data_IF_262305686338
#
_entry.id   IF_262305686338
#
_cell.length_a   1.000
_cell.length_b   1.000
_cell.length_c   1.000
_cell.angle_alpha   90.00
_cell.angle_beta   90.00
_cell.angle_gamma   90.00
#
_symmetry.space_group_name_H-M   'P 1'
#
loop_
_entity.id
_entity.type
_entity.pdbx_description
1 polymer ?
#
# COMPACT_ATOMS: atom_id res chain seq x y z
N UNK A 1 -35.71 10.03 -0.74
CA UNK A 1 -35.64 9.91 -2.38
C UNK A 1 -34.00 9.90 -2.21
N UNK A 2 -33.43 9.20 -3.00
CA UNK A 2 -32.04 9.31 -3.78
C UNK A 2 -31.98 10.22 -4.18
N UNK A 3 -30.55 10.94 -4.26
CA UNK A 3 -30.75 12.24 -5.17
C UNK A 3 -28.91 12.00 -5.93
N UNK A 4 -28.31 11.39 -6.68
CA UNK A 4 -26.97 10.53 -7.29
C UNK A 4 -26.70 11.76 -8.35
N UNK A 5 -25.72 12.37 -8.03
CA UNK A 5 -24.44 13.07 -9.23
C UNK A 5 -23.78 11.92 -9.84
N UNK A 6 -23.69 12.15 -11.12
CA UNK A 6 -22.91 11.16 -11.64
C UNK A 6 -21.71 11.99 -12.80
N UNK A 7 -20.83 11.95 -12.57
CA UNK A 7 -19.47 12.76 -13.44
C UNK A 7 -18.69 12.26 -14.20
N UNK A 8 -18.32 12.19 -15.37
CA UNK A 8 -17.47 11.67 -16.14
C UNK A 8 -16.49 11.94 -16.23
N UNK A 9 -15.35 11.92 -16.71
CA UNK A 9 -14.13 12.09 -16.97
C UNK A 9 -13.56 11.74 -18.24
N UNK A 10 -12.93 12.94 -18.94
CA UNK A 10 -12.20 12.58 -20.40
C UNK A 10 -10.69 11.93 -19.67
N UNK A 11 -10.08 12.46 -18.53
CA UNK A 11 -8.89 11.54 -18.77
C UNK A 11 -7.91 12.57 -19.85
N UNK A 12 -8.30 13.49 -20.27
CA UNK A 12 -7.51 14.22 -21.05
C UNK A 12 -8.22 13.70 -22.50
N UNK A 13 -6.59 12.47 -23.47
CA UNK A 13 -7.51 11.78 -24.04
C UNK A 13 -7.57 10.50 -23.75
N UNK A 14 -7.15 9.80 -22.77
CA UNK A 14 -7.17 8.77 -22.41
C UNK A 14 -8.43 7.84 -22.27
N UNK A 15 -9.89 8.37 -21.75
CA UNK A 15 -10.80 8.10 -21.83
C UNK A 15 -11.82 8.45 -23.12
N UNK A 16 -11.80 9.63 -23.39
CA UNK A 16 -12.50 10.10 -24.40
C UNK A 16 -12.56 9.94 -25.94
N UNK A 17 -11.06 9.42 -26.12
CA UNK A 17 -10.13 8.92 -27.45
C UNK A 17 -11.14 7.72 -27.69
N UNK A 18 -11.20 6.70 -27.02
CA UNK A 18 -12.05 5.76 -27.15
C UNK A 18 -13.45 5.02 -26.24
N UNK A 19 -13.80 5.87 -25.23
CA UNK A 19 -15.23 5.83 -24.95
C UNK A 19 -16.37 7.14 -25.10
N UNK A 20 -17.32 7.76 -26.00
CA UNK A 20 -17.94 8.30 -26.17
C UNK A 20 -18.34 9.01 -24.66
N UNK A 21 -18.21 10.15 -24.41
CA UNK A 21 -18.05 10.50 -22.65
C UNK A 21 -19.51 11.07 -22.67
N UNK A 22 -20.16 11.26 -23.97
CA UNK A 22 -21.47 12.18 -24.09
C UNK A 22 -22.62 11.27 -24.04
N UNK A 23 -22.21 10.12 -24.38
CA UNK A 23 -23.31 8.83 -24.45
C UNK A 23 -23.57 8.29 -22.86
N UNK A 24 -22.21 8.48 -22.56
CA UNK A 24 -22.18 7.89 -20.93
C UNK A 24 -23.10 8.99 -20.18
N UNK A 25 -22.82 10.09 -20.15
CA UNK A 25 -23.70 11.29 -19.10
C UNK A 25 -24.94 11.15 -20.28
N UNK A 26 -25.30 11.09 -21.43
CA UNK A 26 -26.79 11.16 -21.60
C UNK A 26 -27.67 9.67 -20.97
N UNK A 27 -26.48 8.47 -20.91
CA UNK A 27 -27.07 6.89 -20.29
C UNK A 27 -27.50 7.23 -18.52
N UNK A 28 -26.85 7.87 -17.99
CA UNK A 28 -26.26 7.94 -16.97
C UNK A 28 -28.06 8.94 -16.45
N UNK A 29 -28.16 10.37 -16.99
CA UNK A 29 -29.43 10.90 -17.14
C UNK A 29 -30.83 9.68 -17.00
N UNK A 30 -30.70 9.15 -17.38
CA UNK A 30 -31.59 8.01 -17.94
C UNK A 30 -31.72 7.04 -16.17
N UNK A 31 -30.38 6.61 -15.53
CA UNK A 31 -30.87 6.00 -14.00
C UNK A 31 -31.97 6.83 -13.69
N UNK A 32 -33.00 5.67 -13.30
CA UNK A 32 -33.67 6.63 -11.97
C UNK A 32 -32.44 6.92 -11.05
N UNK A 33 -32.93 7.97 -10.16
CA UNK A 33 -32.54 8.63 -8.97
C UNK A 33 -31.43 9.54 -9.23
N UNK A 34 -30.83 9.50 -10.63
CA UNK A 34 -29.63 10.65 -10.95
C UNK A 34 -30.15 11.67 -11.32
N UNK A 35 -29.79 12.76 -10.41
CA UNK A 35 -30.53 13.97 -10.53
C UNK A 35 -29.36 14.82 -11.35
N UNK A 36 -28.41 15.18 -11.63
CA UNK A 36 -27.35 15.31 -11.99
C UNK A 36 -26.32 14.41 -13.14
N UNK A 37 -26.14 14.80 -14.37
CA UNK A 37 -25.05 13.92 -15.06
C UNK A 37 -23.80 15.08 -15.58
N UNK A 38 -22.68 15.49 -15.96
CA UNK A 38 -21.87 16.29 -15.95
C UNK A 38 -20.75 15.50 -16.50
N UNK A 39 -19.96 16.26 -17.61
CA UNK A 39 -18.56 15.38 -17.63
C UNK A 39 -17.34 16.77 -17.42
N UNK A 40 -16.28 16.08 -17.18
CA UNK A 40 -15.59 17.75 -17.26
C UNK A 40 -13.84 16.51 -18.04
N UNK A 41 -13.29 17.48 -18.25
CA UNK A 41 -12.09 16.98 -18.96
C UNK A 41 -10.50 16.30 -18.09
N UNK A 42 -10.82 17.05 -16.46
CA UNK A 42 -10.33 16.49 -15.61
C UNK A 42 -10.51 16.39 -14.30
N UNK A 43 -11.90 15.83 -14.13
CA UNK A 43 -12.57 15.49 -12.75
C UNK A 43 -11.28 15.89 -11.27
N UNK A 44 -10.44 15.22 -11.37
CA UNK A 44 -9.52 15.10 -10.57
C UNK A 44 -9.12 16.61 -10.12
N UNK A 45 -8.63 17.31 -11.48
CA UNK A 45 -8.46 18.79 -10.99
C UNK A 45 -9.24 20.20 -10.15
N UNK A 46 -8.64 20.99 -9.82
CA UNK A 46 -9.35 22.04 -8.75
C UNK A 46 -11.02 22.42 -9.31
N UNK A 47 -10.86 22.76 -10.66
CA UNK A 47 -12.16 22.50 -11.49
C UNK A 47 -13.06 21.63 -11.25
N UNK A 48 -12.58 20.58 -11.82
CA UNK A 48 -13.51 18.98 -11.94
C UNK A 48 -13.86 18.85 -10.44
N UNK A 49 -13.15 19.39 -9.01
CA UNK A 49 -13.78 19.17 -7.81
C UNK A 49 -14.49 20.18 -7.70
N UNK A 50 -14.75 21.61 -7.78
CA UNK A 50 -15.25 22.55 -7.78
C UNK A 50 -16.67 22.31 -8.22
N UNK A 51 -16.89 21.75 -9.73
CA UNK A 51 -18.03 21.47 -10.26
C UNK A 51 -18.80 20.49 -9.19
N UNK A 52 -17.67 19.51 -8.68
CA UNK A 52 -18.56 18.27 -8.17
C UNK A 52 -19.16 18.93 -6.78
N UNK A 53 -18.24 19.86 -5.90
CA UNK A 53 -18.48 20.56 -4.79
C UNK A 53 -20.43 21.09 -5.16
N UNK A 54 -19.92 22.32 -6.16
CA UNK A 54 -21.23 22.59 -6.71
C UNK A 54 -22.94 22.35 -6.61
N UNK A 55 -22.30 20.88 -7.47
CA UNK A 55 -23.53 19.70 -7.78
C UNK A 55 -24.00 19.40 -6.80
N UNK A 56 -23.08 19.03 -5.26
CA UNK A 56 -23.84 18.59 -4.14
C UNK A 56 -24.51 19.55 -3.33
N UNK A 57 -24.09 20.84 -3.59
CA UNK A 57 -24.79 22.22 -2.55
C UNK A 57 -26.31 22.14 -3.82
N UNK A 58 -25.84 22.29 -4.87
CA UNK A 58 -27.01 22.77 -5.61
C UNK A 58 -28.44 22.03 -5.97
N UNK A 59 -27.74 20.94 -6.26
CA UNK A 59 -28.97 19.50 -6.31
C UNK A 59 -29.23 19.02 -5.09
N UNK A 60 -28.61 18.55 -3.92
CA UNK A 60 -28.68 18.45 -2.40
C UNK A 60 -28.26 17.09 -2.70
N UNK A 61 -27.57 16.55 -3.42
CA UNK A 61 -27.04 15.05 -3.43
C UNK A 61 -26.82 14.26 -2.54
N UNK A 62 -27.23 12.87 -2.33
CA UNK A 62 -27.23 12.34 -1.49
C UNK A 62 -25.95 11.12 -1.46
N UNK A 63 -25.37 11.01 -3.00
CA UNK A 63 -24.38 10.41 -3.35
C UNK A 63 -23.87 10.59 -4.43
N UNK A 64 -22.73 10.31 -4.88
CA UNK A 64 -22.07 10.48 -5.91
C UNK A 64 -21.25 9.52 -6.82
N UNK A 65 -21.45 9.19 -7.74
CA UNK A 65 -20.65 8.44 -8.98
C UNK A 65 -19.47 9.13 -10.06
N UNK A 66 -18.35 9.00 -9.60
CA UNK A 66 -17.18 9.51 -10.51
C UNK A 66 -16.87 8.81 -11.52
N UNK A 67 -17.27 8.38 -12.63
CA UNK A 67 -16.33 7.83 -13.75
C UNK A 67 -14.90 8.14 -14.44
N UNK A 68 -14.20 7.20 -13.90
CA UNK A 68 -12.58 7.82 -13.71
C UNK A 68 -11.76 6.94 -14.23
N UNK A 69 -10.42 7.29 -14.03
CA UNK A 69 -9.82 6.41 -13.48
C UNK A 69 -9.25 5.50 -12.38
N UNK A 70 -8.76 4.28 -12.29
CA UNK A 70 -8.57 2.95 -11.03
C UNK A 70 -8.58 4.48 -9.74
N UNK A 71 -10.04 4.14 -8.59
CA UNK A 71 -10.08 4.38 -7.32
C UNK A 71 -8.88 4.90 -6.73
N UNK A 72 -7.35 3.70 -6.92
CA UNK A 72 -6.45 4.07 -5.89
C UNK A 72 -5.68 5.22 -6.16
N UNK A 73 -6.10 5.87 -7.50
CA UNK A 73 -5.45 7.37 -7.24
C UNK A 73 -6.16 8.49 -7.43
N UNK A 74 -7.63 8.70 -7.05
CA UNK A 74 -8.15 9.70 -6.75
C UNK A 74 -9.34 9.40 -5.49
N UNK A 75 -9.43 8.43 -5.03
CA UNK A 75 -10.92 8.14 -4.43
C UNK A 75 -10.61 9.22 -3.31
N UNK A 76 -9.40 9.64 -2.98
CA UNK A 76 -9.75 10.50 -1.47
C UNK A 76 -9.55 12.00 -1.79
N UNK A 77 -9.36 12.04 -2.91
CA UNK A 77 -9.48 13.28 -3.46
C UNK A 77 -10.79 14.05 -4.01
N UNK A 78 -11.97 12.58 -4.07
CA UNK A 78 -12.83 12.85 -4.21
C UNK A 78 -13.84 12.86 -3.31
N UNK A 79 -13.66 11.87 -2.42
CA UNK A 79 -14.27 11.99 -1.11
C UNK A 79 -13.82 12.82 -0.25
N UNK A 80 -12.77 13.81 -0.24
CA UNK A 80 -12.35 15.06 0.60
C UNK A 80 -13.13 15.92 -0.68
N UNK A 81 -13.45 16.21 -1.33
CA UNK A 81 -14.23 17.52 -2.12
C UNK A 81 -15.97 16.96 -1.67
N UNK A 82 -16.35 15.64 -1.43
CA UNK A 82 -17.48 15.46 -1.16
C UNK A 82 -17.60 15.82 0.48
N UNK A 83 -16.94 15.75 1.05
CA UNK A 83 -16.54 15.69 2.89
C UNK A 83 -16.82 17.27 3.09
N UNK A 84 -15.71 18.11 1.83
CA UNK A 84 -16.48 19.59 2.23
C UNK A 84 -17.40 20.16 1.94
N UNK A 85 -18.50 19.64 1.33
CA UNK A 85 -19.96 20.01 1.54
C UNK A 85 -20.93 19.34 1.76
N UNK A 86 -20.57 18.50 3.41
CA UNK A 86 -21.19 17.63 4.02
C UNK A 86 -21.81 16.51 3.95
N UNK A 87 -21.30 16.23 2.79
CA UNK A 87 -21.88 14.81 1.87
C UNK A 87 -20.78 13.83 2.70
N UNK A 88 -21.37 12.72 3.21
CA UNK A 88 -20.62 11.41 3.88
C UNK A 88 -19.47 10.95 2.64
N UNK A 89 -18.32 10.76 2.91
CA UNK A 89 -17.16 10.44 2.05
C UNK A 89 -17.71 8.92 1.53
N UNK A 90 -18.18 8.36 2.31
CA UNK A 90 -18.35 6.78 1.98
C UNK A 90 -19.29 6.40 1.24
N UNK A 91 -20.70 8.16 0.54
CA UNK A 91 -21.23 8.01 -0.21
C UNK A 91 -20.88 8.23 -1.49
N UNK A 92 -19.41 8.36 -2.29
CA UNK A 92 -18.94 8.54 -3.24
C UNK A 92 -18.58 7.34 -3.68
N UNK A 93 -18.89 7.26 -4.98
CA UNK A 93 -17.98 5.78 -5.59
C UNK A 93 -17.55 6.04 -7.17
N UNK A 94 -16.50 5.37 -7.33
CA UNK A 94 -15.78 5.86 -8.47
C UNK A 94 -15.75 4.48 -9.87
N UNK A 95 -16.61 4.30 -10.56
CA UNK A 95 -16.75 3.51 -11.55
C UNK A 95 -15.15 3.81 -12.69
N UNK A 96 -14.44 2.83 -12.60
CA UNK A 96 -13.11 2.72 -13.42
C UNK A 96 -13.19 2.38 -14.58
N UNK A 97 -13.85 3.52 -15.38
CA UNK A 97 -13.50 3.66 -17.50
C UNK A 97 -12.39 3.47 -17.69
N UNK A 98 -11.02 3.70 -17.36
CA UNK A 98 -9.34 3.96 -17.53
C UNK A 98 -9.37 2.37 -17.92
N UNK A 99 -8.85 2.32 -16.68
CA UNK A 99 -7.74 0.89 -16.89
C UNK A 99 -9.13 -0.62 -17.32
N UNK A 100 -10.25 -0.47 -17.01
CA UNK A 100 -11.11 -1.07 -17.14
C UNK A 100 -12.05 -1.22 -18.04
N UNK A 101 -11.95 0.02 -18.85
CA UNK A 101 -12.77 0.04 -19.98
C UNK A 101 -11.71 0.75 -21.00
N UNK A 102 -11.45 1.94 -21.13
CA UNK A 102 -10.83 2.42 -22.39
C UNK A 102 -9.16 1.43 -22.49
N UNK A 103 -9.03 1.59 -22.26
CA UNK A 103 -7.23 1.36 -22.26
C UNK A 103 -7.15 -0.94 -22.67
N UNK A 104 -8.30 -1.48 -22.57
CA UNK A 104 -9.01 -2.74 -22.71
C UNK A 104 -9.01 -3.19 -24.32
N UNK A 105 -10.03 -1.79 -24.30
CA UNK A 105 -11.17 -1.68 -25.30
C UNK A 105 -10.59 -0.95 -26.66
N UNK A 106 -10.50 -1.68 -27.82
CA UNK A 106 -10.08 -0.52 -28.91
C UNK A 106 -11.61 -0.27 -29.60
N UNK A 107 -12.26 -0.86 -29.86
CA UNK A 107 -13.44 -0.59 -30.41
C UNK A 107 -14.15 0.29 -29.27
N UNK A 108 -14.75 1.97 -30.32
CA UNK A 108 -14.95 2.45 -29.29
C UNK A 108 -17.06 2.38 -28.73
N UNK A 109 -17.59 1.81 -29.86
CA UNK A 109 -18.94 1.43 -29.18
C UNK A 109 -18.69 0.68 -28.10
N UNK A 110 -18.30 -0.88 -27.98
CA UNK A 110 -17.80 -2.14 -26.89
C UNK A 110 -17.47 -1.19 -25.77
N UNK A 111 -16.48 -0.02 -25.84
CA UNK A 111 -15.67 0.50 -24.99
C UNK A 111 -16.88 1.46 -24.34
N UNK A 112 -17.74 2.15 -25.00
CA UNK A 112 -18.81 2.51 -24.62
C UNK A 112 -20.34 2.11 -24.07
N UNK A 113 -20.25 1.17 -24.65
CA UNK A 113 -21.52 -0.10 -23.74
C UNK A 113 -20.96 -0.42 -22.75
N UNK A 114 -19.38 -0.81 -22.07
CA UNK A 114 -19.08 -1.13 -21.38
C UNK A 114 -18.90 -0.26 -19.96
N UNK A 115 -18.84 0.88 -20.58
CA UNK A 115 -18.10 2.55 -19.69
C UNK A 115 -19.94 2.53 -18.50
N UNK A 116 -20.87 2.65 -20.21
CA UNK A 116 -22.23 2.23 -19.19
C UNK A 116 -22.76 1.35 -18.07
N UNK A 117 -22.27 0.11 -18.66
CA UNK A 117 -22.32 -0.75 -17.77
C UNK A 117 -21.61 -0.66 -16.20
N UNK A 118 -20.55 -0.24 -16.19
CA UNK A 118 -19.65 -0.04 -14.98
C UNK A 118 -20.19 0.97 -14.40
N UNK A 119 -20.63 2.28 -14.87
CA UNK A 119 -21.63 3.72 -14.61
C UNK A 119 -22.89 3.05 -13.84
N UNK A 120 -23.70 2.45 -14.21
CA UNK A 120 -24.95 2.30 -13.68
C UNK A 120 -24.81 0.83 -12.54
N UNK A 121 -23.49 0.10 -12.34
CA UNK A 121 -22.96 -0.67 -11.19
C UNK A 121 -22.52 0.00 -9.99
N UNK A 122 -21.97 1.31 -10.27
CA UNK A 122 -21.48 1.91 -9.21
C UNK A 122 -22.57 3.08 -8.79
N UNK A 123 -23.75 3.67 -9.56
CA UNK A 123 -25.09 4.43 -9.22
C UNK A 123 -25.84 3.22 -8.32
N UNK A 124 -25.68 1.75 -8.56
CA UNK A 124 -26.62 0.79 -7.72
C UNK A 124 -25.99 0.70 -6.31
N UNK A 125 -24.67 0.69 -6.49
CA UNK A 125 -23.79 0.45 -5.09
C UNK A 125 -24.09 1.52 -4.60
N UNK A 126 -23.92 2.42 -4.66
CA UNK A 126 -24.33 4.05 -3.89
C UNK A 126 -25.75 4.37 -3.57
N UNK A 127 -26.91 3.30 -4.24
CA UNK A 127 -27.66 3.51 -4.25
C UNK A 127 -28.17 3.27 -2.19
N UNK A 128 -27.12 1.56 -2.37
CA UNK A 128 -27.30 0.62 -1.49
C UNK A 128 -26.18 0.69 0.06
N UNK A 129 -25.13 1.93 -0.60
CA UNK A 129 -24.18 2.52 0.61
C UNK A 129 -25.02 2.71 1.64
N UNK A 130 -24.26 2.53 2.68
CA UNK A 130 -24.72 3.83 4.25
C UNK A 130 -23.77 4.33 4.65
N UNK A 131 -24.10 5.61 5.07
CA UNK A 131 -23.16 6.23 5.39
C UNK A 131 -22.28 5.78 6.78
N UNK A 132 -21.01 5.88 6.66
CA UNK A 132 -20.40 5.17 7.11
C UNK A 132 -19.49 6.44 8.37
N UNK A 133 -18.80 6.32 9.46
CA UNK A 133 -17.71 6.58 10.49
C UNK A 133 -16.74 6.48 10.78
N UNK A 134 -15.61 6.92 9.92
CA UNK A 134 -14.13 6.49 10.24
C UNK A 134 -14.08 5.78 11.47
N UNK A 135 -13.59 4.68 11.85
CA UNK A 135 -12.70 4.59 13.42
C UNK A 135 -11.70 5.14 13.68
N UNK A 136 -11.80 5.71 15.02
CA UNK A 136 -9.93 6.09 14.97
C UNK A 136 -9.26 4.92 15.84
N UNK A 137 -8.38 4.49 15.96
CA UNK A 137 -7.70 3.84 16.63
C UNK A 137 -6.46 4.36 16.97
N UNK A 138 -5.56 4.25 18.10
CA UNK A 138 -4.29 4.56 18.85
C UNK A 138 -3.51 3.57 17.61
N UNK A 139 -1.77 4.51 17.58
CA UNK A 139 -0.90 3.66 16.62
C UNK A 139 -0.30 3.32 17.49
N UNK A 140 0.84 2.10 17.89
CA UNK A 140 2.30 2.29 18.18
C UNK A 140 3.12 2.44 17.65
N UNK A 141 3.74 3.79 17.55
CA UNK A 141 4.57 3.90 16.05
C UNK A 141 6.18 3.47 16.77
N UNK A 142 5.91 2.04 15.61
CA UNK A 142 7.25 1.28 15.76
C UNK A 142 6.59 0.47 14.90
N UNK A 143 7.70 0.40 13.91
CA UNK A 143 7.81 -0.65 12.40
C UNK A 143 8.65 -2.03 12.63
N UNK A 144 8.06 -3.24 12.55
CA UNK A 144 8.35 -4.84 12.00
C UNK A 144 9.01 -4.69 10.54
N UNK A 145 10.36 -4.90 10.34
CA UNK A 145 11.09 -5.27 9.08
C UNK A 145 11.33 -6.88 9.46
N UNK A 146 10.34 -7.70 8.21
CA UNK A 146 10.68 -8.62 8.01
C UNK A 146 11.86 -9.38 7.16
N UNK A 147 13.05 -9.42 7.74
CA UNK A 147 14.33 -10.11 6.74
C UNK A 147 15.15 -8.76 6.77
N UNK A 148 16.38 -8.91 7.17
CA UNK A 148 17.44 -8.08 7.30
C UNK A 148 18.46 -8.25 5.77
N UNK A 149 18.02 -8.18 4.82
CA UNK A 149 18.84 -7.76 3.26
C UNK A 149 18.87 -6.36 3.17
N UNK A 150 19.47 -5.78 1.80
CA UNK A 150 19.33 -4.86 1.52
C UNK A 150 18.15 -3.84 1.77
N UNK A 151 17.22 -4.49 0.77
CA UNK A 151 15.74 -3.91 1.07
C UNK A 151 15.12 -3.30 2.27
N UNK A 152 15.46 -4.59 3.15
CA UNK A 152 14.71 -4.59 4.50
C UNK A 152 15.54 -3.48 5.68
N UNK A 153 17.05 -3.15 5.40
CA UNK A 153 18.13 -2.36 5.74
C UNK A 153 17.75 -1.30 5.15
N UNK A 154 17.53 -0.88 3.99
CA UNK A 154 17.25 0.64 3.35
C UNK A 154 16.01 0.93 4.06
N UNK A 155 14.66 0.30 4.15
CA UNK A 155 13.29 0.85 4.63
C UNK A 155 13.55 0.83 6.08
N UNK A 156 14.39 -0.12 6.76
CA UNK A 156 14.84 0.15 8.50
C UNK A 156 15.30 1.56 8.54
N UNK A 157 16.34 1.74 8.10
CA UNK A 157 17.09 3.07 7.85
C UNK A 157 16.07 3.98 7.59
N UNK A 158 15.22 4.27 6.40
CA UNK A 158 14.49 5.79 6.17
C UNK A 158 14.00 5.37 7.31
N UNK A 159 12.99 4.72 8.33
CA UNK A 159 11.88 4.60 8.89
C UNK A 159 12.31 5.32 10.35
N UNK A 160 13.43 4.69 10.76
CA UNK A 160 14.44 5.02 11.80
C UNK A 160 14.86 6.28 11.72
N UNK A 161 15.52 6.98 10.35
CA UNK A 161 15.97 8.21 9.73
C UNK A 161 14.89 9.22 10.18
N UNK A 162 13.18 9.00 10.20
CA UNK A 162 12.19 9.64 10.85
C UNK A 162 12.20 9.56 12.11
N UNK A 163 12.52 8.95 13.15
CA UNK A 163 12.29 9.04 14.06
C UNK A 163 11.76 7.76 15.20
N UNK A 164 11.41 6.81 14.20
CA UNK A 164 10.25 5.74 14.28
C UNK A 164 11.59 4.70 14.99
N UNK A 165 11.16 3.84 16.33
CA UNK A 165 11.62 2.31 16.46
C UNK A 165 11.08 1.43 15.29
N UNK A 166 12.46 0.48 15.02
CA UNK A 166 12.50 -0.44 14.18
C UNK A 166 12.77 -1.69 14.28
N UNK A 167 12.37 -2.71 14.91
CA UNK A 167 12.58 -4.29 15.18
C UNK A 167 13.06 -5.09 13.45
N UNK A 168 14.03 -5.47 13.05
CA UNK A 168 14.51 -6.14 12.30
C UNK A 168 14.77 -7.45 12.70
N UNK A 169 13.74 -8.67 12.14
CA UNK A 169 13.51 -9.66 12.42
C UNK A 169 14.26 -10.73 10.91
N UNK A 170 15.38 -10.96 10.87
CA UNK A 170 16.60 -11.97 10.12
C UNK A 170 16.92 -13.64 10.29
N UNK A 171 16.14 -14.21 9.87
CA UNK A 171 16.19 -15.69 9.51
C UNK A 171 17.69 -16.16 9.40
N UNK A 172 18.79 -15.68 9.17
CA UNK A 172 19.81 -16.00 8.82
C UNK A 172 20.89 -15.43 10.37
N UNK A 173 21.69 -16.08 10.28
CA UNK A 173 22.52 -15.74 11.28
C UNK A 173 23.19 -14.26 11.83
N UNK A 174 23.22 -13.60 10.30
CA UNK A 174 23.70 -12.46 9.88
C UNK A 174 22.63 -11.55 9.07
N UNK A 175 23.08 -10.10 9.25
CA UNK A 175 22.00 -9.33 7.70
C UNK A 175 23.01 -9.00 6.67
N UNK A 176 22.32 -8.67 5.63
CA UNK A 176 22.89 -8.72 4.63
C UNK A 176 22.31 -9.54 3.22
N UNK A 177 21.71 -10.72 4.02
CA UNK A 177 21.01 -11.74 2.63
C UNK A 177 21.94 -11.81 2.00
N UNK A 178 21.10 -12.02 0.68
CA UNK A 178 21.53 -12.37 -0.59
C UNK A 178 22.30 -11.75 -1.24
N UNK A 179 22.48 -9.90 -0.58
CA UNK A 179 23.50 -8.62 -1.79
C UNK A 179 24.95 -9.43 -1.17
N UNK A 180 25.30 -9.65 0.61
CA UNK A 180 25.99 -10.34 0.89
C UNK A 180 26.94 -11.33 0.37
N UNK A 181 25.99 -11.81 -0.46
CA UNK A 181 26.40 -12.77 -1.67
C UNK A 181 26.87 -13.07 -2.52
N UNK A 182 26.57 -12.02 -3.19
CA UNK A 182 27.07 -11.41 -4.55
C UNK A 182 28.42 -10.57 -4.67
N UNK A 183 29.44 -10.62 -5.83
CA UNK A 183 30.44 -10.06 -5.94
C UNK A 183 29.84 -7.94 -6.31
N UNK A 184 29.39 -8.25 -7.46
CA UNK A 184 28.28 -7.52 -8.06
C UNK A 184 27.10 -7.08 -8.30
N UNK A 185 26.23 -6.50 -8.32
CA UNK A 185 25.00 -5.92 -8.74
C UNK A 185 24.66 -5.58 -9.73
N UNK A 186 23.63 -6.15 -10.68
CA UNK A 186 23.03 -5.93 -11.85
C UNK A 186 21.86 -4.73 -11.74
N UNK A 187 22.08 -4.29 -12.99
CA UNK A 187 22.75 -3.87 -14.07
C UNK A 187 24.12 -3.01 -14.13
N UNK A 188 24.41 -2.10 -13.04
CA UNK A 188 25.44 -1.16 -13.07
C UNK A 188 26.91 -1.82 -12.67
N UNK A 189 26.82 -3.57 -12.12
CA UNK A 189 28.05 -4.15 -12.41
C UNK A 189 28.72 -3.55 -10.75
N UNK A 190 27.63 -2.68 -10.02
CA UNK A 190 28.71 -1.48 -8.96
C UNK A 190 29.10 -3.09 -7.60
N UNK A 191 29.95 -3.11 -6.80
CA UNK A 191 30.23 -3.44 -5.83
C UNK A 191 29.35 -4.04 -4.75
N UNK A 192 28.51 -4.83 -4.55
CA UNK A 192 28.07 -5.11 -3.82
C UNK A 192 28.27 -5.00 -2.02
N UNK A 193 29.33 -5.27 -2.10
CA UNK A 193 30.09 -4.92 -0.32
C UNK A 193 29.82 -3.71 -0.35
N UNK A 194 30.53 -2.95 -1.25
CA UNK A 194 30.88 -1.40 -1.00
C UNK A 194 29.11 -0.30 -0.81
N UNK A 195 27.79 -1.10 -1.53
CA UNK A 195 26.58 -0.69 -0.78
C UNK A 195 25.95 -1.13 0.10
N UNK A 196 26.31 -2.34 0.21
CA UNK A 196 25.67 -2.83 1.18
C UNK A 196 26.23 -2.59 2.65
N UNK A 197 27.88 -3.15 3.07
CA UNK A 197 28.59 -2.72 4.42
C UNK A 197 28.06 -1.32 4.77
N UNK A 198 27.76 -0.44 4.65
CA UNK A 198 27.50 1.04 5.52
C UNK A 198 26.61 1.01 5.75
N UNK A 199 25.37 0.47 4.89
CA UNK A 199 24.00 0.35 5.96
C UNK A 199 24.00 -0.90 6.71
N UNK A 200 24.77 -2.05 6.51
CA UNK A 200 24.65 -2.78 7.72
C UNK A 200 25.39 -2.26 9.01
N UNK A 201 26.57 -1.47 8.62
CA UNK A 201 27.31 -1.04 9.75
C UNK A 201 26.11 0.24 10.44
N UNK A 202 25.66 0.98 9.53
CA UNK A 202 24.84 2.09 10.21
C UNK A 202 23.64 1.54 10.59
N UNK A 203 23.04 0.87 10.30
CA UNK A 203 21.30 -0.07 10.90
C UNK A 203 22.46 -0.92 12.14
N UNK A 204 23.34 -1.26 12.20
CA UNK A 204 23.67 -1.95 13.71
C UNK A 204 23.95 -0.86 14.75
N UNK A 205 24.54 0.38 14.28
CA UNK A 205 24.72 1.42 15.17
C UNK A 205 23.51 2.51 15.45
N UNK A 206 22.75 2.14 14.66
CA UNK A 206 21.42 3.19 14.98
C UNK A 206 20.60 2.94 16.12
N UNK A 207 20.38 3.70 17.30
CA UNK A 207 19.77 3.39 18.70
C UNK A 207 18.17 3.06 18.00
N UNK A 208 17.40 3.44 16.98
CA UNK A 208 15.98 3.16 16.83
C UNK A 208 16.03 2.10 16.60
N UNK A 209 16.85 1.04 16.04
CA UNK A 209 17.08 0.09 15.18
C UNK A 209 17.61 -1.03 16.35
N UNK A 210 16.52 -2.04 16.36
CA UNK A 210 16.91 -3.53 16.93
C UNK A 210 16.72 -4.79 16.17
N UNK A 211 18.22 -5.37 16.08
CA UNK A 211 18.28 -6.20 15.32
C UNK A 211 17.95 -7.99 16.25
N UNK A 212 17.36 -8.39 15.32
CA UNK A 212 16.96 -10.09 15.85
C UNK A 212 17.28 -10.94 14.62
N UNK A 213 18.52 -10.88 14.73
CA UNK A 213 19.21 -12.16 13.64
C UNK A 213 18.88 -13.39 14.43
N UNK A 214 19.44 -14.46 13.82
CA UNK A 214 18.96 -15.86 13.86
C UNK A 214 17.28 -15.94 14.66
N UNK A 215 16.80 -15.21 13.93
CA UNK A 215 15.37 -15.23 14.58
C UNK A 215 14.05 -15.74 13.42
N UNK A 216 12.87 -16.07 13.77
CA UNK A 216 11.38 -16.04 12.73
C UNK A 216 10.48 -15.58 13.41
N UNK A 217 9.56 -14.99 12.61
CA UNK A 217 8.36 -14.10 13.25
C UNK A 217 7.78 -16.18 12.82
N UNK A 218 6.86 -16.06 14.21
CA UNK A 218 5.91 -17.27 14.80
C UNK A 218 4.75 -17.12 14.58
N UNK A 219 3.94 -15.96 14.62
CA UNK A 219 2.39 -15.66 15.04
C UNK A 219 2.74 -14.05 14.78
N UNK A 220 1.42 -13.44 13.76
CA UNK A 220 1.23 -12.18 14.29
C UNK A 220 -0.57 -12.36 14.78
N UNK A 221 -0.55 -11.33 15.41
CA UNK A 221 -1.84 -11.08 15.88
C UNK A 221 -2.43 -9.74 15.84
N UNK A 222 -3.64 -9.40 16.40
CA UNK A 222 -4.08 -8.12 16.65
C UNK A 222 -4.88 -7.15 15.03
N UNK A 223 -4.50 -5.83 15.03
CA UNK A 223 -5.04 -4.76 13.69
C UNK A 223 -4.29 -3.99 13.13
N UNK A 224 -4.83 -3.68 12.39
CA UNK A 224 -3.47 -2.17 12.08
C UNK A 224 -3.28 -1.45 12.98
N UNK A 225 -2.06 -0.97 13.04
CA UNK A 225 -1.40 0.11 14.17
C UNK A 225 -0.91 -0.53 15.49
N UNK A 226 -1.36 -2.04 16.25
CA UNK A 226 -1.45 -2.70 17.14
C UNK A 226 -1.19 -3.56 16.89
N UNK A 227 -0.34 -4.45 16.27
CA UNK A 227 0.26 -5.87 16.00
C UNK A 227 0.48 -6.26 17.39
N UNK A 228 0.29 -7.52 17.76
CA UNK A 228 1.11 -8.20 18.23
C UNK A 228 2.25 -9.17 17.83
N UNK A 229 3.18 -9.68 17.77
CA UNK A 229 4.10 -10.36 16.70
C UNK A 229 5.22 -11.26 17.53
N UNK A 230 5.24 -12.66 17.73
CA UNK A 230 5.76 -13.95 18.37
C UNK A 230 7.18 -13.72 18.04
N UNK A 231 8.44 -13.57 18.20
CA UNK A 231 9.72 -14.25 17.98
C UNK A 231 10.05 -15.12 18.28
N UNK A 232 10.67 -16.17 17.27
CA UNK A 232 11.17 -17.08 18.16
C UNK A 232 12.96 -17.14 17.75
N UNK A 233 13.46 -16.75 18.41
CA UNK A 233 15.25 -16.70 18.90
C UNK A 233 15.74 -18.31 18.58
N UNK A 234 16.59 -18.82 17.74
CA UNK A 234 17.16 -19.66 17.79
C UNK A 234 18.17 -19.43 18.74
N UNK A 235 18.64 -20.70 19.45
CA UNK A 235 19.83 -20.34 20.02
C UNK A 235 21.33 -20.38 19.35
N UNK A 236 21.67 -20.02 20.01
CA UNK A 236 22.97 -19.42 19.26
C UNK A 236 24.49 -20.16 19.99
N UNK A 237 25.31 -20.76 19.60
CA UNK A 237 26.51 -21.87 20.61
C UNK A 237 27.73 -20.89 20.58
N UNK A 238 27.88 -19.96 19.90
CA UNK A 238 29.03 -19.14 20.08
C UNK A 238 28.74 -17.85 20.74
N UNK A 239 29.03 -17.27 21.84
CA UNK A 239 28.72 -15.97 22.43
C UNK A 239 29.31 -14.68 21.41
N UNK A 240 28.64 -14.01 21.05
CA UNK A 240 28.57 -12.79 19.98
C UNK A 240 29.09 -12.09 20.50
N UNK A 241 28.92 -11.88 21.98
CA UNK A 241 29.95 -10.33 22.91
C UNK A 241 31.42 -10.81 22.82
N UNK A 242 31.40 -12.23 22.75
CA UNK A 242 32.80 -12.58 22.93
C UNK A 242 33.72 -13.19 21.82
N UNK A 243 33.35 -13.69 20.59
CA UNK A 243 33.88 -14.47 19.83
C UNK A 243 34.14 -13.08 19.00
N UNK A 244 35.43 -12.96 18.31
CA UNK A 244 36.19 -12.14 17.29
C UNK A 244 36.22 -12.85 15.94
N UNK A 245 35.67 -13.83 15.84
CA UNK A 245 35.62 -14.80 14.30
C UNK A 245 37.00 -14.81 13.73
N UNK A 246 37.82 -15.60 14.99
CA UNK A 246 39.35 -16.09 14.71
C UNK A 246 39.79 -17.48 13.88
N UNK A 247 38.89 -17.95 14.48
CA UNK A 247 38.48 -19.33 13.65
C UNK A 247 39.79 -20.25 14.62
N UNK A 248 39.83 -19.76 15.61
CA UNK A 248 40.78 -21.20 16.01
C UNK A 248 40.03 -22.43 16.74
N UNK A 249 38.52 -22.00 17.25
CA UNK A 249 38.00 -23.27 17.42
C UNK A 249 37.62 -24.03 15.99
N UNK A 250 37.25 -23.85 14.77
CA UNK A 250 37.40 -24.64 13.52
C UNK A 250 38.99 -25.27 13.42
N UNK A 251 40.03 -24.41 13.57
CA UNK A 251 41.04 -25.07 13.34
C UNK A 251 41.59 -26.00 14.46
N UNK A 252 41.16 -26.31 15.46
CA UNK A 252 41.05 -27.52 16.57
C UNK A 252 40.31 -28.61 16.81
N UNK A 253 39.35 -28.21 15.46
CA UNK A 253 38.72 -29.20 15.15
C UNK A 253 37.58 -29.63 16.80
N UNK A 254 36.92 -28.22 17.18
CA UNK A 254 35.48 -28.06 17.67
C UNK A 254 34.53 -28.70 17.32
N UNK A 255 34.50 -29.46 16.97
CA UNK A 255 32.93 -30.62 16.28
C UNK A 255 31.71 -29.20 17.03
N UNK A 256 31.27 -28.54 16.09
CA UNK A 256 30.07 -28.04 16.62
C UNK A 256 29.24 -29.47 17.59
N UNK A 257 29.14 -29.30 18.72
CA UNK A 257 28.28 -30.01 19.38
C UNK A 257 26.94 -29.64 19.25
N UNK A 258 26.34 -30.76 18.48
CA UNK A 258 24.91 -30.92 17.98
C UNK A 258 24.06 -30.71 19.05
N UNK A 259 23.81 -29.48 19.91
CA UNK A 259 22.72 -29.55 20.51
C UNK A 259 21.69 -29.60 20.19
N UNK A 260 20.82 -30.78 20.50
CA UNK A 260 19.57 -31.02 20.40
C UNK A 260 18.92 -30.14 21.43
N UNK A 261 18.35 -29.02 21.12
CA UNK A 261 17.18 -28.53 21.69
C UNK A 261 16.29 -29.26 21.65
N UNK A 262 15.95 -29.61 23.20
CA UNK A 262 14.71 -30.34 23.74
C UNK A 262 13.76 -29.25 23.48
N UNK A 263 12.92 -28.98 22.87
CA UNK A 263 11.85 -28.24 22.42
C UNK A 263 12.00 -26.98 21.75
N UNK A 264 13.33 -26.49 21.31
CA UNK A 264 13.81 -25.22 21.32
C UNK A 264 14.67 -24.33 22.30
N UNK A 265 14.64 -24.82 23.39
CA UNK A 265 15.40 -24.04 24.61
C UNK A 265 17.08 -24.74 24.78
N UNK A 266 17.73 -23.94 24.98
CA UNK A 266 19.52 -24.61 25.34
C UNK A 266 18.95 -25.24 26.28
N UNK A 267 19.48 -26.40 27.05
CA UNK A 267 19.80 -26.42 28.36
C UNK A 267 21.66 -26.37 28.28
N UNK A 268 21.59 -25.46 29.28
CA UNK A 268 22.90 -24.86 29.75
C UNK A 268 23.60 -26.03 30.53
#
# INVERSE_FOLDING_TARGET
MQRIGVFVCHCGSNIAATVDVEKVVQAARGVPGVVCAQDYRYMCSQAGQDLIRRAIREEKLTGVVVCSCSPRMHEATFRRAAEQEGLNPYLVEIANIREQCSWIHKDRDQATAKAIVLMRAAVEKVRRDQPLTAGKSGVVKRALVIGGGIAGLSTALDVAGAGFEVDIVEKEPSIGGKMAQLDKTFPTLDCSACILTPKMVEASQNENIHLYTYSEVEEVSGFVGNFTVTIRKKARFVDETRCTGCGVCQKLGVSIIDYKAANGEVEA
#
